data_IF_829784095210
#
_entry.id   IF_829784095210
#
_cell.length_a   1.000
_cell.length_b   1.000
_cell.length_c   1.000
_cell.angle_alpha   90.00
_cell.angle_beta   90.00
_cell.angle_gamma   90.00
#
_symmetry.space_group_name_H-M   'P 1'
#
loop_
_entity.id
_entity.type
_entity.pdbx_description
1 polymer ?
#
# COMPACT_ATOMS: atom_id res chain seq x y z
N UNK A 1 40.13 62.72 -42.96
CA UNK A 1 40.58 61.19 -43.16
C UNK A 1 41.62 61.07 -42.22
N UNK A 2 41.05 60.39 -40.90
CA UNK A 2 42.26 59.65 -39.94
C UNK A 2 42.37 58.42 -40.26
N UNK A 3 43.03 57.06 -40.56
CA UNK A 3 42.99 56.00 -40.39
C UNK A 3 43.29 55.76 -39.72
N UNK A 4 42.73 54.78 -38.52
CA UNK A 4 42.79 54.03 -37.55
C UNK A 4 42.98 52.95 -37.73
N UNK A 5 44.13 52.04 -37.86
CA UNK A 5 44.55 51.13 -37.56
C UNK A 5 44.94 50.42 -36.31
N UNK A 6 43.88 49.45 -35.62
CA UNK A 6 44.44 48.41 -34.92
C UNK A 6 45.62 47.49 -35.05
N UNK A 7 46.41 47.19 -34.33
CA UNK A 7 47.49 45.97 -34.15
C UNK A 7 46.17 44.82 -34.07
N UNK A 8 46.52 43.84 -34.66
CA UNK A 8 45.64 42.18 -35.05
C UNK A 8 47.41 41.36 -33.53
N UNK A 9 46.56 41.48 -32.42
CA UNK A 9 47.38 40.43 -31.47
C UNK A 9 46.66 38.87 -32.35
N UNK A 10 47.91 38.15 -32.00
CA UNK A 10 47.80 36.80 -32.87
C UNK A 10 46.73 36.16 -31.50
N UNK A 11 45.86 34.59 -32.24
CA UNK A 11 45.28 33.76 -31.46
C UNK A 11 46.19 32.65 -31.16
N UNK A 12 45.76 32.90 -29.28
CA UNK A 12 46.75 31.63 -28.54
C UNK A 12 46.16 30.28 -29.34
N UNK A 13 46.58 28.92 -28.83
CA UNK A 13 45.84 28.02 -29.73
C UNK A 13 44.79 27.15 -28.78
N UNK A 14 43.97 26.65 -28.90
CA UNK A 14 42.71 25.61 -28.63
C UNK A 14 43.77 24.87 -27.82
N UNK A 15 43.63 24.66 -26.56
CA UNK A 15 43.62 24.20 -25.34
C UNK A 15 42.63 23.05 -24.78
N UNK A 16 41.70 22.58 -26.02
CA UNK A 16 41.18 21.84 -25.77
C UNK A 16 41.67 20.35 -24.75
N UNK A 17 42.01 20.92 -23.73
CA UNK A 17 42.01 19.59 -22.86
C UNK A 17 40.60 19.05 -22.45
N UNK A 18 40.22 17.92 -23.02
CA UNK A 18 39.73 16.78 -22.52
C UNK A 18 39.48 17.01 -20.72
N UNK A 19 38.15 17.71 -21.06
CA UNK A 19 37.08 17.31 -19.83
C UNK A 19 36.42 16.57 -20.34
N UNK A 20 36.95 15.30 -19.45
CA UNK A 20 36.03 13.99 -19.57
C UNK A 20 34.51 14.79 -18.98
N UNK A 21 33.97 14.01 -19.37
CA UNK A 21 32.37 14.64 -18.74
C UNK A 21 32.15 14.33 -17.31
N UNK A 22 32.23 15.34 -16.70
CA UNK A 22 31.41 15.27 -15.29
C UNK A 22 30.32 14.53 -14.92
N UNK A 23 31.07 13.01 -15.16
CA UNK A 23 29.31 12.26 -14.99
C UNK A 23 29.24 12.64 -13.47
N UNK A 24 28.00 12.67 -12.69
CA UNK A 24 27.45 12.81 -11.20
C UNK A 24 28.40 11.99 -10.57
N UNK A 25 28.93 12.79 -9.40
CA UNK A 25 29.28 12.03 -8.88
C UNK A 25 28.51 12.24 -7.49
N UNK A 26 28.03 11.60 -6.85
CA UNK A 26 27.40 11.84 -5.52
C UNK A 26 28.39 11.91 -4.13
N UNK A 27 29.88 11.73 -4.51
CA UNK A 27 30.60 12.21 -3.54
C UNK A 27 30.98 13.70 -3.72
N UNK A 28 30.76 13.95 -3.11
CA UNK A 28 30.99 15.95 -2.84
C UNK A 28 32.99 15.24 -2.29
N UNK A 29 33.51 16.46 -2.97
CA UNK A 29 35.23 16.62 -2.76
C UNK A 29 35.59 16.09 -1.82
N UNK A 30 36.48 14.80 -2.46
CA UNK A 30 37.15 14.13 -1.34
C UNK A 30 37.47 14.80 0.14
N UNK A 31 36.84 13.99 0.99
CA UNK A 31 36.50 13.81 2.42
C UNK A 31 36.51 12.49 2.83
N UNK A 32 37.89 12.11 2.65
CA UNK A 32 38.04 10.17 3.08
C UNK A 32 37.12 9.98 4.64
N UNK A 33 36.96 10.61 5.20
CA UNK A 33 36.28 10.39 6.59
C UNK A 33 34.71 10.14 6.59
N UNK A 34 34.03 10.90 5.16
CA UNK A 34 32.50 11.26 5.00
C UNK A 34 32.34 9.12 3.92
N UNK A 35 33.80 9.23 3.08
CA UNK A 35 33.32 7.65 2.52
C UNK A 35 33.40 6.56 3.47
N UNK A 36 34.36 6.42 4.00
CA UNK A 36 34.97 5.72 5.34
C UNK A 36 33.15 5.60 6.06
N UNK A 37 32.23 6.46 6.79
CA UNK A 37 31.26 6.35 7.21
C UNK A 37 30.72 5.96 6.22
N UNK A 38 30.18 5.73 5.41
CA UNK A 38 29.45 5.76 4.19
C UNK A 38 29.51 3.92 3.82
N UNK A 39 30.72 3.81 3.73
CA UNK A 39 31.38 2.25 3.50
C UNK A 39 30.66 1.29 5.23
N UNK A 40 31.27 1.93 6.43
CA UNK A 40 30.82 1.66 7.42
C UNK A 40 29.13 1.31 7.58
N UNK A 41 27.94 2.38 6.88
CA UNK A 41 26.96 2.14 7.36
C UNK A 41 26.02 0.98 5.91
N UNK A 42 27.02 1.01 5.19
CA UNK A 42 26.58 -0.09 4.48
C UNK A 42 26.72 -1.40 4.73
N UNK A 43 28.20 -1.62 4.99
CA UNK A 43 28.80 -2.73 5.49
C UNK A 43 27.23 -3.17 6.81
N UNK A 44 26.93 -2.18 7.84
CA UNK A 44 25.95 -2.63 8.75
C UNK A 44 24.40 -3.16 7.78
N UNK A 45 23.78 -2.62 6.65
CA UNK A 45 23.20 -2.74 5.72
C UNK A 45 23.48 -3.81 5.21
N UNK A 46 24.88 -4.42 4.94
CA UNK A 46 24.93 -5.75 4.25
C UNK A 46 24.91 -7.24 5.72
N UNK A 47 25.26 -6.94 6.69
CA UNK A 47 24.99 -7.89 7.37
C UNK A 47 23.38 -7.99 8.31
N UNK A 48 22.73 -7.12 8.01
CA UNK A 48 21.58 -6.73 8.04
C UNK A 48 20.87 -6.44 9.53
N UNK A 49 21.79 -5.49 9.64
CA UNK A 49 21.99 -4.46 10.69
C UNK A 49 21.32 -3.29 10.73
N UNK A 50 19.84 -3.39 9.78
CA UNK A 50 19.22 -2.25 9.70
C UNK A 50 19.13 -1.04 9.85
N UNK A 51 18.91 -1.23 11.49
CA UNK A 51 18.26 -0.01 12.40
C UNK A 51 19.96 0.50 12.84
N UNK A 52 21.24 -0.07 12.91
CA UNK A 52 22.24 0.81 13.34
C UNK A 52 22.48 1.30 11.72
N UNK A 53 22.65 0.99 10.81
CA UNK A 53 22.89 1.28 9.69
C UNK A 53 22.12 2.78 9.31
N UNK A 54 20.39 2.77 9.32
CA UNK A 54 19.97 4.04 9.62
C UNK A 54 20.75 5.16 10.25
N UNK A 55 20.45 4.73 11.70
CA UNK A 55 21.65 5.39 12.57
C UNK A 55 22.57 6.22 11.97
N UNK A 56 23.61 5.09 11.08
CA UNK A 56 24.61 5.53 10.96
C UNK A 56 24.74 6.81 9.63
N UNK A 57 23.87 6.14 8.83
CA UNK A 57 23.35 7.47 7.48
C UNK A 57 22.74 8.76 8.28
N UNK A 58 21.59 8.68 9.00
CA UNK A 58 21.36 10.00 9.81
C UNK A 58 22.35 10.83 10.13
N UNK A 59 23.52 9.96 11.06
CA UNK A 59 24.60 10.79 11.75
C UNK A 59 25.59 11.38 10.92
N UNK A 60 25.74 10.90 9.22
CA UNK A 60 26.11 11.51 8.33
C UNK A 60 25.50 12.58 7.50
N UNK A 61 23.79 12.31 7.11
CA UNK A 61 23.04 13.20 7.08
C UNK A 61 22.99 14.54 7.73
N UNK A 62 23.36 14.40 8.95
CA UNK A 62 22.76 15.87 9.92
C UNK A 62 24.05 16.58 10.45
N UNK A 63 25.34 16.10 10.18
CA UNK A 63 26.50 16.15 10.27
C UNK A 63 26.79 17.85 9.57
N UNK A 64 27.42 18.34 10.01
CA UNK A 64 27.23 20.49 9.23
C UNK A 64 28.16 20.45 8.68
N UNK A 65 28.75 19.15 8.03
CA UNK A 65 30.28 19.11 7.04
C UNK A 65 29.31 18.87 6.00
N UNK A 66 28.12 18.07 6.11
CA UNK A 66 28.03 17.53 4.77
C UNK A 66 26.50 18.15 4.26
N UNK A 67 26.32 19.04 3.02
CA UNK A 67 25.31 19.27 2.48
C UNK A 67 24.75 19.64 0.81
N UNK A 68 24.15 19.45 0.78
CA UNK A 68 23.62 19.91 -1.13
C UNK A 68 23.32 18.18 -0.78
N UNK A 69 23.31 17.39 -1.99
CA UNK A 69 22.75 16.20 -2.47
C UNK A 69 23.14 15.30 -1.43
N UNK A 70 24.39 15.05 -1.10
CA UNK A 70 25.37 14.09 -0.08
C UNK A 70 24.04 13.93 1.15
N UNK A 71 23.61 15.14 1.50
CA UNK A 71 22.95 15.22 3.18
C UNK A 71 21.56 14.59 2.71
N UNK A 72 20.59 14.96 1.50
CA UNK A 72 19.58 14.52 1.24
C UNK A 72 19.81 12.69 0.64
N UNK A 73 20.66 12.65 -0.13
CA UNK A 73 21.14 11.28 -0.26
C UNK A 73 21.28 10.08 0.68
N UNK A 74 21.81 10.73 1.84
CA UNK A 74 21.86 9.78 2.89
C UNK A 74 21.20 9.60 3.72
N UNK A 75 20.25 10.65 3.66
CA UNK A 75 18.90 10.47 4.62
C UNK A 75 17.87 9.34 3.45
N UNK A 76 17.84 9.34 1.85
CA UNK A 76 17.62 8.01 1.35
C UNK A 76 17.74 7.08 1.88
N UNK A 77 19.40 6.40 1.98
CA UNK A 77 19.70 5.23 2.39
C UNK A 77 18.99 5.15 3.70
N UNK A 78 19.47 5.95 4.76
CA UNK A 78 18.56 6.00 6.25
C UNK A 78 17.02 5.59 5.93
N UNK A 79 16.05 5.86 5.02
CA UNK A 79 15.06 5.56 4.63
C UNK A 79 15.22 3.94 3.83
N UNK A 80 15.75 3.52 3.27
CA UNK A 80 15.43 2.36 2.79
C UNK A 80 16.50 1.35 3.73
N UNK A 81 17.43 1.59 4.74
CA UNK A 81 17.58 0.82 5.81
C UNK A 81 16.57 0.69 6.79
N UNK A 82 15.64 1.69 7.22
CA UNK A 82 13.96 1.68 7.76
C UNK A 82 13.33 1.02 7.50
N UNK A 83 12.99 0.70 5.63
CA UNK A 83 11.92 -0.02 4.95
C UNK A 83 12.34 -1.91 5.03
N UNK A 84 13.64 -1.99 4.83
CA UNK A 84 14.84 -3.37 5.30
C UNK A 84 14.26 -3.78 6.41
N UNK A 85 13.87 -2.59 7.84
CA UNK A 85 13.71 -3.57 9.06
C UNK A 85 12.46 -3.04 9.32
N UNK A 86 11.28 -3.71 8.28
CA UNK A 86 9.99 -3.51 8.22
C UNK A 86 9.57 -2.58 9.01
N UNK A 87 10.24 -1.14 8.83
CA UNK A 87 9.51 -0.03 9.31
C UNK A 87 9.27 0.65 8.58
N UNK A 88 8.42 0.64 7.61
CA UNK A 88 7.77 1.95 6.23
C UNK A 88 7.52 2.69 7.00
N UNK A 89 6.43 2.95 8.13
CA UNK A 89 6.00 4.52 8.75
C UNK A 89 7.29 5.34 9.02
N UNK A 90 8.12 4.98 9.66
CA UNK A 90 9.24 5.71 9.57
C UNK A 90 10.87 5.98 8.11
N UNK A 91 10.90 5.15 7.55
CA UNK A 91 11.12 4.97 6.05
C UNK A 91 10.44 6.68 5.57
N UNK A 92 8.62 6.27 5.56
CA UNK A 92 8.59 7.41 4.87
C UNK A 92 8.37 8.51 5.19
N UNK A 93 8.26 8.63 6.86
CA UNK A 93 8.96 10.43 7.34
C UNK A 93 10.66 10.78 7.44
N UNK A 94 11.22 9.93 6.70
CA UNK A 94 12.75 10.04 6.58
C UNK A 94 12.69 10.88 5.03
N UNK A 95 11.95 9.97 4.21
CA UNK A 95 11.59 10.68 2.66
C UNK A 95 10.88 11.78 2.72
N UNK A 96 9.81 12.12 3.36
CA UNK A 96 9.35 13.27 3.37
C UNK A 96 10.42 14.13 4.16
N UNK A 97 11.37 14.27 4.94
CA UNK A 97 12.14 15.37 5.58
C UNK A 97 13.28 15.50 4.43
N UNK A 98 13.67 14.30 4.14
CA UNK A 98 14.82 14.56 2.67
C UNK A 98 14.20 14.56 1.64
N UNK A 99 12.74 14.94 1.18
CA UNK A 99 11.93 15.86 -0.18
C UNK A 99 12.32 17.26 0.55
N UNK A 100 12.09 17.81 1.75
CA UNK A 100 11.83 18.98 2.66
C UNK A 100 12.96 19.38 2.72
N UNK A 101 14.50 19.12 2.89
CA UNK A 101 15.47 19.40 2.53
C UNK A 101 16.46 19.52 1.08
N UNK A 102 15.64 18.91 0.06
CA UNK A 102 15.85 18.74 -1.03
C UNK A 102 15.40 20.46 -1.63
N UNK A 103 14.17 20.73 -1.68
CA UNK A 103 13.60 21.98 -1.79
C UNK A 103 14.21 22.94 -1.22
N UNK A 104 15.09 23.13 -0.67
CA UNK A 104 15.86 24.06 0.51
C UNK A 104 17.24 24.20 -0.39
N UNK A 105 17.41 23.49 -1.19
CA UNK A 105 19.15 23.49 -1.69
C UNK A 105 18.77 24.30 -3.04
N UNK A 106 19.85 25.39 -2.77
CA UNK A 106 19.80 26.17 -4.19
C UNK A 106 20.52 25.71 -5.37
N UNK A 107 19.33 25.95 -6.65
CA UNK A 107 19.84 25.21 -8.10
C UNK A 107 19.19 24.05 -8.06
N UNK A 108 17.81 23.86 -8.85
CA UNK A 108 17.40 22.77 -9.32
C UNK A 108 18.24 22.41 -10.81
N UNK A 109 19.17 21.35 -10.73
CA UNK A 109 19.66 20.73 -12.03
C UNK A 109 18.92 19.57 -12.24
N UNK A 110 18.23 19.54 -14.01
CA UNK A 110 17.66 18.63 -14.48
C UNK A 110 18.25 17.42 -13.72
N UNK A 111 19.27 16.43 -13.41
CA UNK A 111 19.31 15.71 -12.56
C UNK A 111 19.27 15.21 -11.34
N UNK A 112 18.69 16.19 -10.74
CA UNK A 112 18.26 16.45 -9.51
C UNK A 112 16.48 16.22 -9.67
N UNK A 113 15.48 16.53 -10.50
CA UNK A 113 14.45 15.87 -10.77
C UNK A 113 13.96 14.68 -10.68
N UNK A 114 14.78 13.85 -10.78
CA UNK A 114 14.75 12.41 -10.62
C UNK A 114 14.64 11.75 -9.51
N UNK A 115 15.06 12.49 -8.18
CA UNK A 115 15.68 12.44 -6.89
C UNK A 115 14.04 13.20 -6.47
N UNK A 116 13.46 14.12 -6.67
CA UNK A 116 12.43 14.96 -6.33
C UNK A 116 11.33 13.94 -6.32
N UNK A 117 10.97 13.60 -7.76
CA UNK A 117 10.06 12.25 -8.33
C UNK A 117 10.05 11.18 -7.31
N UNK A 118 11.08 10.76 -7.39
CA UNK A 118 10.92 9.23 -6.81
C UNK A 118 10.68 9.36 -5.22
N UNK A 119 10.83 10.85 -4.78
CA UNK A 119 10.67 10.79 -3.09
C UNK A 119 9.49 10.90 -2.90
N UNK A 120 8.61 11.92 -4.08
CA UNK A 120 6.97 12.04 -4.05
C UNK A 120 6.44 10.79 -4.34
N UNK A 121 7.46 9.71 -5.25
CA UNK A 121 6.12 8.37 -5.17
C UNK A 121 6.61 7.73 -3.73
N UNK A 122 7.98 7.49 -2.83
CA UNK A 122 7.88 7.00 -1.86
C UNK A 122 7.25 7.62 -0.18
N UNK A 123 6.90 8.72 -0.76
CA UNK A 123 6.27 9.82 0.23
C UNK A 123 5.00 9.00 0.29
N UNK A 124 4.19 9.23 -0.66
CA UNK A 124 2.67 8.90 -0.73
C UNK A 124 2.21 8.12 0.10
N UNK A 125 0.92 7.56 0.38
CA UNK A 125 0.39 6.39 1.08
C UNK A 125 0.13 5.64 -0.67
N UNK A 126 -0.42 6.11 -1.50
CA UNK A 126 -1.28 6.02 -2.58
C UNK A 126 -0.28 4.72 -3.34
N UNK A 127 -0.43 3.47 -3.19
CA UNK A 127 0.68 2.51 -4.56
C UNK A 127 1.36 3.19 -5.38
N UNK A 128 2.53 2.85 -6.00
CA UNK A 128 3.19 3.06 -7.10
C UNK A 128 2.77 2.79 -8.24
N UNK A 129 2.31 2.69 -9.29
CA UNK A 129 1.53 2.55 -10.58
C UNK A 129 2.88 2.66 -11.48
N UNK A 130 2.61 1.73 -12.94
CA UNK A 130 3.50 1.61 -13.72
C UNK A 130 3.99 3.02 -14.26
N UNK A 131 3.33 4.16 -14.53
CA UNK A 131 4.47 5.23 -14.78
C UNK A 131 5.23 5.87 -13.37
N UNK A 132 5.26 5.29 -12.61
CA UNK A 132 6.09 6.10 -11.57
C UNK A 132 7.42 5.32 -10.96
N UNK A 133 7.42 4.33 -12.02
CA UNK A 133 8.43 3.26 -12.24
C UNK A 133 9.38 3.48 -13.60
N UNK A 134 10.36 3.84 -13.60
CA UNK A 134 11.52 4.36 -14.93
C UNK A 134 11.46 3.15 -15.74
N UNK A 135 11.30 3.11 -16.86
CA UNK A 135 11.29 2.27 -17.86
C UNK A 135 12.89 1.91 -18.01
N UNK A 136 13.68 2.34 -17.93
CA UNK A 136 15.27 1.93 -17.60
C UNK A 136 15.91 3.07 -16.50
N UNK A 137 16.75 2.40 -15.79
CA UNK A 137 17.17 2.93 -14.63
C UNK A 137 18.87 3.11 -15.28
N UNK A 138 19.00 4.96 -15.56
CA UNK A 138 20.41 5.17 -16.34
C UNK A 138 21.06 5.76 -15.61
N UNK A 139 21.01 5.70 -13.93
CA UNK A 139 21.60 5.99 -13.40
C UNK A 139 21.65 5.95 -11.90
N UNK A 140 22.35 5.80 -10.88
CA UNK A 140 22.59 5.38 -9.29
C UNK A 140 21.12 5.74 -8.82
N UNK A 141 20.99 6.99 -8.92
CA UNK A 141 19.68 7.46 -7.72
C UNK A 141 18.33 6.94 -8.61
N UNK A 142 18.39 6.82 -9.87
CA UNK A 142 17.11 5.43 -10.63
C UNK A 142 17.06 4.32 -9.86
N UNK A 143 18.75 3.99 -9.78
CA UNK A 143 18.51 2.32 -9.16
C UNK A 143 18.51 1.89 -8.17
N UNK A 144 19.04 2.81 -7.12
CA UNK A 144 18.28 2.62 -5.41
C UNK A 144 16.82 3.28 -5.53
N UNK A 145 16.27 4.17 -6.13
CA UNK A 145 14.77 4.49 -6.46
C UNK A 145 13.78 2.99 -6.90
N UNK A 146 14.03 2.53 -7.87
CA UNK A 146 13.98 1.20 -8.30
C UNK A 146 13.85 0.27 -6.82
N UNK A 147 14.87 -0.12 -6.25
CA UNK A 147 14.71 -0.95 -5.16
C UNK A 147 13.89 -0.09 -4.21
N UNK A 148 13.93 1.16 -3.88
CA UNK A 148 12.99 1.63 -2.45
C UNK A 148 11.64 1.13 -3.10
N UNK A 149 11.17 1.47 -4.22
CA UNK A 149 9.56 1.28 -4.90
C UNK A 149 9.30 -0.21 -4.31
N UNK A 150 10.09 -1.35 -5.10
CA UNK A 150 10.26 -2.45 -4.53
C UNK A 150 9.86 -3.05 -3.24
N UNK A 151 10.77 -2.36 -2.28
CA UNK A 151 10.59 -2.48 -1.17
C UNK A 151 8.66 -1.97 -0.41
N UNK A 152 8.75 -0.75 -0.81
CA UNK A 152 7.21 0.06 -0.70
C UNK A 152 6.63 -0.88 -1.15
N UNK A 153 6.45 -1.36 -2.74
CA UNK A 153 5.38 -2.56 -3.40
C UNK A 153 5.11 -4.21 -2.05
N UNK A 154 6.23 -4.37 -2.05
CA UNK A 154 6.29 -5.41 -1.07
C UNK A 154 5.61 -5.37 0.36
N UNK A 155 6.10 -4.13 1.52
CA UNK A 155 5.32 -3.59 2.60
C UNK A 155 3.97 -3.09 2.28
N UNK A 156 3.17 -2.73 1.16
CA UNK A 156 2.02 -2.57 1.00
C UNK A 156 1.39 -3.97 0.90
N UNK A 157 2.19 -4.79 0.46
CA UNK A 157 1.35 -6.03 0.02
C UNK A 157 1.42 -6.90 -1.28
N UNK A 158 1.66 -5.71 -2.54
CA UNK A 158 1.82 -6.25 -3.52
C UNK A 158 3.22 -6.73 -4.17
N UNK A 159 3.65 -7.77 -2.97
CA UNK A 159 5.14 -8.38 -3.78
C UNK A 159 5.10 -8.60 -5.03
N UNK A 160 4.12 -9.83 -5.64
CA UNK A 160 4.34 -9.98 -7.12
C UNK A 160 4.53 -8.93 -8.01
N UNK A 161 3.96 -7.30 -8.02
CA UNK A 161 4.43 -6.41 -8.48
C UNK A 161 6.32 -5.94 -8.13
N UNK A 162 6.36 -6.58 -6.79
CA UNK A 162 7.42 -5.71 -6.57
C UNK A 162 8.77 -7.04 -7.04
N UNK A 163 8.40 -8.04 -7.32
CA UNK A 163 9.32 -8.72 -8.01
C UNK A 163 10.33 -8.55 -9.40
N UNK A 164 9.48 -8.26 -10.50
CA UNK A 164 10.11 -7.33 -11.38
C UNK A 164 11.02 -6.88 -11.31
N UNK A 165 10.84 -5.83 -10.35
CA UNK A 165 12.09 -5.10 -9.87
C UNK A 165 13.25 -4.83 -9.11
N UNK A 166 12.81 -6.18 -8.29
CA UNK A 166 13.94 -6.76 -8.11
C UNK A 166 14.89 -7.55 -8.39
N UNK A 167 14.60 -8.32 -9.43
CA UNK A 167 14.63 -8.84 -11.00
C UNK A 167 15.54 -7.72 -11.29
N UNK A 168 15.40 -6.23 -11.80
CA UNK A 168 16.10 -5.79 -12.64
C UNK A 168 16.68 -5.03 -11.47
N UNK A 169 16.77 -4.58 -10.51
CA UNK A 169 17.93 -4.92 -9.82
C UNK A 169 19.04 -5.36 -9.32
N UNK A 170 18.81 -6.80 -9.44
CA UNK A 170 19.94 -8.20 -9.66
C UNK A 170 20.62 -7.86 -10.49
N UNK A 171 19.47 -7.49 -11.90
CA UNK A 171 20.76 -7.82 -13.41
C UNK A 171 21.24 -6.77 -12.92
N UNK A 172 21.38 -5.84 -12.27
CA UNK A 172 21.68 -4.03 -12.75
C UNK A 172 23.54 -4.46 -12.95
N UNK A 173 23.96 -3.61 -14.33
CA UNK A 173 25.42 -4.10 -14.55
C UNK A 173 25.84 -2.42 -13.97
N UNK A 174 26.91 -2.31 -13.27
CA UNK A 174 27.04 -1.12 -13.02
C UNK A 174 28.22 -1.13 -12.96
N UNK A 175 29.16 0.44 -13.29
CA UNK A 175 30.30 0.79 -13.48
C UNK A 175 31.53 0.55 -12.05
N UNK A 176 32.80 -0.21 -12.02
CA UNK A 176 33.34 -0.58 -10.87
C UNK A 176 33.66 0.48 -9.55
N UNK A 177 33.51 1.47 -9.65
CA UNK A 177 33.12 2.61 -8.61
C UNK A 177 32.11 2.73 -8.06
N UNK A 178 31.11 1.86 -8.43
CA UNK A 178 29.27 1.67 -7.83
C UNK A 178 29.21 0.04 -7.30
N UNK A 179 30.52 -0.78 -7.34
CA UNK A 179 30.71 -1.66 -6.69
C UNK A 179 29.95 -1.83 -5.42
N UNK A 180 29.77 -0.95 -4.37
CA UNK A 180 28.68 -0.95 -3.91
C UNK A 180 27.73 -1.38 -3.77
N UNK A 181 27.33 -1.15 -4.76
CA UNK A 181 25.50 -1.35 -4.90
C UNK A 181 24.98 -3.13 -4.74
N UNK A 182 26.32 -4.03 -5.05
CA UNK A 182 26.33 -5.38 -4.63
C UNK A 182 25.58 -5.93 -3.64
N UNK A 183 25.35 -4.81 -1.99
CA UNK A 183 24.74 -5.10 -1.40
C UNK A 183 23.59 -5.53 -1.55
N UNK A 184 22.90 -3.81 -2.38
CA UNK A 184 21.56 -4.28 -2.85
C UNK A 184 21.07 -5.37 -3.36
N UNK A 185 21.78 -5.75 -4.56
CA UNK A 185 21.40 -6.51 -5.60
C UNK A 185 20.98 -8.08 -4.81
N UNK A 186 22.54 -8.13 -3.64
CA UNK A 186 22.57 -9.35 -2.77
C UNK A 186 20.51 -9.06 -1.98
N UNK A 187 20.70 -8.17 -1.82
CA UNK A 187 19.45 -8.24 -0.93
C UNK A 187 18.38 -8.46 -1.35
N UNK A 188 18.14 -7.72 -2.93
CA UNK A 188 17.30 -8.23 -3.64
C UNK A 188 17.08 -9.42 -4.56
N UNK A 189 18.03 -10.14 -4.33
CA UNK A 189 18.21 -11.48 -4.26
C UNK A 189 17.21 -12.85 -3.21
N UNK A 190 17.32 -11.93 -2.23
CA UNK A 190 16.75 -12.67 -0.95
C UNK A 190 15.18 -12.39 -0.72
N UNK A 191 14.91 -11.10 -1.42
CA UNK A 191 13.52 -11.03 -1.48
C UNK A 191 12.54 -11.95 -2.96
N UNK A 192 13.77 -12.07 -3.72
CA UNK A 192 13.31 -12.99 -4.96
C UNK A 192 12.82 -14.14 -4.55
N UNK A 193 14.06 -14.77 -3.54
CA UNK A 193 13.65 -16.02 -2.74
C UNK A 193 12.86 -16.21 -2.02
N UNK A 194 12.46 -15.06 -1.73
CA UNK A 194 10.81 -15.07 -0.79
C UNK A 194 9.56 -15.22 -1.45
N UNK A 195 9.92 -14.09 -2.57
CA UNK A 195 8.96 -14.27 -3.74
C UNK A 195 8.24 -15.59 -3.98
N UNK A 196 9.65 -16.61 -4.02
CA UNK A 196 9.21 -18.27 -4.38
C UNK A 196 8.72 -18.49 -3.69
N UNK A 197 9.26 -18.96 -2.42
CA UNK A 197 7.94 -18.84 -1.03
C UNK A 197 7.03 -18.56 -1.21
N UNK A 198 6.15 -17.42 -1.29
CA UNK A 198 5.39 -17.02 -0.95
C UNK A 198 4.50 -17.58 -2.20
N UNK A 199 4.64 -17.44 -3.68
CA UNK A 199 4.28 -18.09 -4.49
C UNK A 199 3.92 -19.40 -4.77
N UNK A 200 4.97 -19.98 -4.01
CA UNK A 200 4.13 -21.36 -3.38
C UNK A 200 3.27 -21.94 -2.70
N UNK A 201 2.76 -20.50 -1.52
CA UNK A 201 1.57 -20.48 -0.59
C UNK A 201 0.21 -19.77 -1.10
N UNK A 202 0.04 -19.28 -2.59
CA UNK A 202 -0.47 -18.60 -3.28
C UNK A 202 -2.08 -19.50 -3.75
N UNK A 203 -1.87 -20.70 -3.56
CA UNK A 203 -3.35 -21.50 -3.60
C UNK A 203 -3.63 -22.75 -2.19
N UNK A 204 -3.50 -22.43 -1.41
CA UNK A 204 -4.17 -23.00 -0.21
C UNK A 204 -5.46 -22.79 -0.47
N UNK A 205 -6.66 -23.81 -0.62
CA UNK A 205 -7.93 -24.05 -0.05
C UNK A 205 -7.82 -23.96 1.18
N UNK A 206 -9.06 -23.75 1.79
CA UNK A 206 -9.42 -23.87 3.47
C UNK A 206 -9.06 -25.52 3.76
N UNK A 207 -8.93 -25.56 4.65
CA UNK A 207 -8.65 -26.87 5.18
C UNK A 207 -10.06 -27.65 5.61
N UNK A 208 -9.79 -29.19 5.07
CA UNK A 208 -11.29 -29.59 4.93
C UNK A 208 -11.60 -30.57 6.21
N UNK A 209 -10.04 -30.70 6.51
CA UNK A 209 -10.25 -31.86 8.44
C UNK A 209 -8.78 -31.21 9.34
N UNK A 210 -8.93 -32.05 9.99
CA UNK A 210 -7.75 -31.68 10.92
C UNK A 210 -6.26 -32.30 9.85
N UNK A 211 -5.90 -32.78 9.60
CA UNK A 211 -5.16 -33.67 8.73
C UNK A 211 -4.87 -32.46 7.66
N UNK A 212 -5.20 -32.02 7.02
CA UNK A 212 -5.22 -31.30 6.31
C UNK A 212 -5.14 -29.75 6.55
N UNK A 213 -5.35 -29.21 8.11
CA UNK A 213 -4.88 -28.34 8.64
C UNK A 213 -3.46 -28.53 9.21
N UNK A 214 -3.29 -29.50 10.00
CA UNK A 214 -1.69 -30.06 10.04
C UNK A 214 -1.18 -29.73 9.58
N UNK A 215 -0.92 -30.29 7.80
CA UNK A 215 0.03 -30.37 7.05
C UNK A 215 0.08 -28.80 6.87
N UNK A 216 -1.23 -28.21 6.22
CA UNK A 216 -0.63 -26.42 6.10
C UNK A 216 -0.03 -25.92 6.87
N UNK A 217 -0.18 -25.90 8.14
CA UNK A 217 0.09 -25.28 9.61
C UNK A 217 1.82 -25.81 9.27
N UNK A 218 2.02 -26.97 9.22
CA UNK A 218 3.40 -27.43 8.94
C UNK A 218 4.17 -26.47 7.54
N UNK A 219 3.08 -26.19 6.74
CA UNK A 219 4.10 -26.23 5.87
C UNK A 219 3.76 -24.27 5.90
N UNK A 220 3.33 -23.57 6.11
CA UNK A 220 3.44 -22.28 6.61
C UNK A 220 4.42 -22.11 7.71
N UNK A 221 4.34 -22.70 8.54
CA UNK A 221 5.30 -22.51 9.88
C UNK A 221 6.47 -22.56 9.30
N UNK A 222 7.05 -23.97 8.12
CA UNK A 222 8.12 -24.17 7.48
C UNK A 222 8.48 -23.24 6.81
N UNK A 223 7.57 -22.56 5.99
CA UNK A 223 7.97 -21.41 5.24
C UNK A 223 8.17 -20.13 5.44
N UNK A 224 7.59 -19.52 7.07
CA UNK A 224 7.42 -18.31 7.76
C UNK A 224 9.25 -18.45 7.95
N UNK A 225 9.98 -19.74 8.84
CA UNK A 225 11.28 -19.86 9.04
C UNK A 225 12.24 -19.63 7.73
N UNK A 226 11.91 -19.81 6.81
CA UNK A 226 12.47 -19.36 5.42
C UNK A 226 12.46 -18.64 4.70
N UNK A 227 11.55 -17.38 5.11
CA UNK A 227 11.39 -16.09 4.79
C UNK A 227 12.46 -15.39 5.37
N UNK A 228 13.14 -14.54 4.38
CA UNK A 228 14.68 -13.91 5.12
C UNK A 228 14.22 -12.34 5.51
N UNK A 229 13.32 -12.09 4.40
CA UNK A 229 12.74 -10.40 4.58
C UNK A 229 11.70 -10.07 5.94
N UNK A 230 12.37 -8.99 5.89
CA UNK A 230 11.62 -8.53 7.74
C UNK A 230 10.04 -7.71 6.99
N UNK A 231 9.32 -7.84 7.98
CA UNK A 231 7.65 -6.34 7.74
C UNK A 231 6.43 -7.74 6.95
N UNK A 232 5.70 -7.25 6.44
CA UNK A 232 4.81 -7.09 5.95
C UNK A 232 4.18 -8.73 5.23
N UNK A 233 5.07 -9.26 4.83
CA UNK A 233 4.83 -10.79 4.46
C UNK A 233 4.81 -11.97 5.54
N UNK A 234 6.01 -11.60 6.39
CA UNK A 234 5.52 -12.50 8.12
C UNK A 234 4.12 -12.28 8.36
N UNK A 235 4.27 -10.98 8.67
CA UNK A 235 3.15 -10.91 9.41
C UNK A 235 1.62 -11.37 8.83
N UNK A 236 1.54 -11.28 7.17
CA UNK A 236 0.74 -12.31 6.49
C UNK A 236 0.82 -13.63 6.46
N UNK A 237 1.45 -14.31 6.78
CA UNK A 237 1.91 -15.70 7.12
C UNK A 237 1.69 -16.22 8.49
N UNK A 238 1.99 -15.53 9.53
CA UNK A 238 1.08 -15.30 11.22
C UNK A 238 -0.07 -15.28 11.14
N UNK A 239 -0.55 -14.17 10.29
CA UNK A 239 -1.71 -14.07 10.75
C UNK A 239 -2.96 -15.19 10.11
N UNK A 240 -2.39 -16.04 8.89
CA UNK A 240 -2.69 -17.21 7.83
C UNK A 240 -2.59 -18.41 8.71
N UNK A 241 -1.44 -18.66 9.53
CA UNK A 241 -0.89 -19.47 10.41
C UNK A 241 -2.09 -19.07 11.89
N UNK A 242 -2.26 -18.20 12.66
CA UNK A 242 -3.05 -18.11 13.52
C UNK A 242 -4.70 -18.77 13.29
N UNK A 243 -5.04 -18.03 11.77
CA UNK A 243 -6.48 -18.69 11.29
C UNK A 243 -6.43 -20.37 11.12
N UNK A 244 -5.22 -20.66 10.37
CA UNK A 244 -4.93 -22.37 10.61
C UNK A 244 -4.71 -23.13 11.52
N UNK A 245 -4.09 -22.63 12.95
CA UNK A 245 -3.84 -23.25 14.32
C UNK A 245 -5.44 -22.92 14.74
N UNK A 246 -5.99 -22.23 14.45
CA UNK A 246 -7.69 -22.12 15.26
C UNK A 246 -8.47 -23.29 14.48
N UNK A 247 -8.44 -23.39 13.47
CA UNK A 247 -9.26 -24.28 12.43
C UNK A 247 -9.07 -25.66 13.24
N UNK A 248 -7.48 -25.78 13.32
CA UNK A 248 -7.19 -27.43 13.84
C UNK A 248 -7.45 -27.61 15.03
N UNK A 249 -7.91 -26.26 15.85
CA UNK A 249 -8.74 -27.02 17.39
C UNK A 249 -10.08 -26.85 17.14
N UNK A 250 -10.62 -26.50 16.05
CA UNK A 250 -11.94 -26.67 15.92
C UNK A 250 -12.24 -28.06 15.34
N UNK A 251 -11.03 -28.32 14.83
CA UNK A 251 -11.20 -30.03 14.17
C UNK A 251 -10.67 -30.68 15.41
N UNK A 252 -10.52 -30.88 16.36
CA UNK A 252 -9.88 -31.44 17.80
C UNK A 252 -11.22 -31.76 18.63
N UNK A 253 -11.98 -30.45 18.47
CA UNK A 253 -13.18 -30.75 19.65
C UNK A 253 -14.73 -31.23 19.44
N UNK A 254 -14.67 -31.73 18.08
CA UNK A 254 -15.83 -32.24 17.11
C UNK A 254 -15.42 -33.73 16.59
N UNK A 255 -15.37 -34.33 16.19
CA UNK A 255 -15.54 -35.14 15.54
C UNK A 255 -16.77 -35.66 14.70
N UNK A 256 -16.50 -35.21 13.67
CA UNK A 256 -18.10 -34.87 12.94
C UNK A 256 -19.39 -33.85 13.70
N UNK A 257 -19.14 -32.31 12.90
CA UNK A 257 -19.65 -31.58 13.14
C UNK A 257 -20.24 -30.79 11.34
N UNK A 258 -21.00 -30.36 10.80
CA UNK A 258 -21.33 -29.69 10.00
C UNK A 258 -21.20 -27.96 10.57
N UNK A 259 -20.74 -27.39 9.70
CA UNK A 259 -20.22 -25.87 9.44
C UNK A 259 -21.24 -25.15 10.59
N UNK A 260 -20.94 -24.83 11.57
CA UNK A 260 -21.06 -23.50 12.21
C UNK A 260 -20.11 -22.57 12.58
N UNK A 261 -20.25 -21.17 11.93
CA UNK A 261 -19.24 -20.24 11.91
C UNK A 261 -19.92 -20.00 13.50
N UNK A 262 -18.69 -19.75 14.55
CA UNK A 262 -19.10 -18.67 15.60
C UNK A 262 -19.87 -17.14 15.53
N UNK A 263 -20.47 -16.25 16.28
CA UNK A 263 -20.64 -15.57 15.96
C UNK A 263 -19.72 -14.51 15.67
N UNK A 264 -19.08 -14.11 16.30
CA UNK A 264 -18.34 -13.47 15.29
C UNK A 264 -17.10 -13.80 14.18
N UNK A 265 -16.79 -14.75 13.87
CA UNK A 265 -16.51 -14.94 12.56
C UNK A 265 -17.92 -15.00 11.57
N UNK A 266 -18.85 -15.04 12.23
CA UNK A 266 -19.60 -14.52 11.18
C UNK A 266 -20.28 -13.13 10.44
N UNK A 267 -20.39 -12.68 11.85
CA UNK A 267 -19.83 -11.18 11.85
C UNK A 267 -18.83 -10.26 10.98
N UNK A 268 -17.85 -11.14 10.63
CA UNK A 268 -16.70 -10.74 9.76
C UNK A 268 -16.70 -10.88 8.53
N UNK A 269 -17.93 -12.59 8.17
CA UNK A 269 -18.43 -12.53 7.03
C UNK A 269 -19.31 -11.71 6.13
N UNK A 270 -20.18 -11.18 7.38
CA UNK A 270 -21.33 -10.03 7.04
C UNK A 270 -20.77 -9.16 6.77
N UNK A 271 -19.66 -7.75 7.61
CA UNK A 271 -18.81 -7.58 7.20
C UNK A 271 -18.54 -7.22 5.87
N UNK A 272 -17.74 -8.18 5.44
CA UNK A 272 -16.80 -8.21 4.56
C UNK A 272 -18.08 -8.50 2.79
N UNK A 273 -19.40 -8.90 2.90
CA UNK A 273 -20.14 -9.00 2.46
C UNK A 273 -21.24 -7.63 2.38
N UNK A 274 -21.28 -6.72 3.35
CA UNK A 274 -21.34 -5.23 3.25
C UNK A 274 -20.48 -4.42 2.08
N UNK A 275 -19.34 -4.42 2.49
CA UNK A 275 -18.09 -3.75 1.82
C UNK A 275 -17.81 -4.29 0.13
N UNK A 276 -18.68 -5.63 0.07
CA UNK A 276 -18.59 -5.92 -1.30
C UNK A 276 -20.13 -5.67 -2.21
N UNK A 277 -20.86 -5.36 -1.12
CA UNK A 277 -22.44 -4.69 -1.99
C UNK A 277 -23.27 -6.10 -1.85
N UNK A 278 -23.07 -7.27 -1.54
CA UNK A 278 -23.63 -8.41 -1.74
C UNK A 278 -24.82 -8.67 -0.66
N UNK A 279 -26.04 -7.62 -0.31
CA UNK A 279 -26.85 -7.55 0.80
C UNK A 279 -27.85 -8.76 0.21
N UNK A 280 -27.91 -9.86 -0.58
CA UNK A 280 -28.60 -10.33 -0.27
C UNK A 280 -28.13 -11.64 -0.24
N UNK A 281 -26.65 -12.11 -0.24
CA UNK A 281 -26.65 -12.67 0.59
C UNK A 281 -26.17 -13.06 2.18
N UNK A 282 -25.96 -11.48 2.77
CA UNK A 282 -25.79 -11.13 3.76
C UNK A 282 -27.68 -11.80 4.86
N UNK A 283 -28.72 -11.50 3.39
CA UNK A 283 -30.01 -11.79 4.12
C UNK A 283 -29.58 -13.21 4.04
N UNK A 284 -29.32 -14.48 3.00
CA UNK A 284 -29.29 -15.45 3.09
C UNK A 284 -28.49 -16.36 4.27
N UNK A 285 -27.43 -15.43 4.49
CA UNK A 285 -26.61 -15.92 5.84
C UNK A 285 -27.38 -15.80 7.14
N UNK A 286 -27.91 -14.77 7.45
CA UNK A 286 -28.59 -14.91 8.69
C UNK A 286 -30.33 -15.28 8.54
N UNK A 287 -30.09 -15.95 7.65
CA UNK A 287 -31.35 -16.80 7.83
C UNK A 287 -31.30 -18.23 8.41
N UNK A 288 -29.75 -18.41 8.45
CA UNK A 288 -29.19 -19.57 9.67
C UNK A 288 -27.55 -19.13 10.33
N UNK A 289 -28.41 -18.23 11.46
CA UNK A 289 -27.07 -17.44 12.10
C UNK A 289 -26.51 -18.43 13.05
N UNK A 290 -25.12 -18.46 13.69
CA UNK A 290 -24.94 -19.79 14.23
C UNK A 290 -25.73 -19.66 15.57
N UNK A 291 -25.62 -20.95 16.35
CA UNK A 291 -26.29 -20.99 17.96
C UNK A 291 -25.59 -19.96 18.81
N UNK A 292 -24.50 -19.80 19.02
CA UNK A 292 -24.17 -18.21 19.32
C UNK A 292 -24.33 -17.27 19.62
N UNK A 293 -25.25 -16.76 18.44
CA UNK A 293 -25.57 -15.66 17.90
C UNK A 293 -26.47 -14.84 18.70
N UNK A 294 -26.31 -13.67 19.30
CA UNK A 294 -27.38 -13.23 20.55
C UNK A 294 -28.71 -12.34 19.41
N UNK A 295 -29.96 -12.96 19.58
CA UNK A 295 -31.20 -12.64 18.78
C UNK A 295 -30.89 -11.13 18.74
N UNK A 296 -30.31 -9.91 19.45
CA UNK A 296 -30.40 -8.98 19.37
C UNK A 296 -29.47 -8.76 18.34
N UNK A 297 -28.15 -8.93 17.89
CA UNK A 297 -27.02 -8.64 17.39
C UNK A 297 -27.70 -9.42 16.00
N UNK A 298 -28.16 -10.33 16.02
CA UNK A 298 -29.15 -11.19 14.49
C UNK A 298 -30.08 -10.16 13.96
N UNK A 299 -30.98 -9.67 14.93
CA UNK A 299 -32.26 -8.52 14.26
C UNK A 299 -31.15 -7.14 13.87
N UNK A 300 -30.14 -6.49 14.56
CA UNK A 300 -29.43 -5.76 14.32
C UNK A 300 -28.82 -5.93 12.90
N UNK A 301 -28.01 -6.57 12.45
CA UNK A 301 -27.88 -7.04 10.94
C UNK A 301 -29.37 -7.43 10.08
N UNK A 302 -30.25 -7.67 10.65
CA UNK A 302 -31.47 -7.67 9.56
C UNK A 302 -31.97 -6.28 9.07
N UNK A 303 -31.63 -5.63 10.24
CA UNK A 303 -32.19 -3.95 10.58
C UNK A 303 -31.37 -3.23 9.52
N UNK A 304 -29.98 -3.67 9.39
CA UNK A 304 -29.37 -2.92 8.73
C UNK A 304 -29.01 -3.04 7.30
N UNK A 305 -29.01 -4.20 6.80
CA UNK A 305 -29.56 -5.40 5.95
C UNK A 305 -30.10 -4.78 4.91
N UNK A 306 -31.70 -5.26 5.20
CA UNK A 306 -32.83 -4.40 4.68
C UNK A 306 -33.00 -3.05 4.12
N UNK A 307 -32.76 -1.95 5.26
CA UNK A 307 -32.75 -1.08 4.86
C UNK A 307 -31.76 0.06 3.65
N UNK A 308 -30.19 -1.45 4.13
CA UNK A 308 -29.62 -0.87 3.03
C UNK A 308 -29.53 -1.52 1.53
N UNK A 309 -30.19 -2.74 1.34
CA UNK A 309 -31.12 -3.25 0.32
C UNK A 309 -32.29 -2.31 -0.36
N UNK A 310 -33.04 -1.64 0.40
CA UNK A 310 -33.98 -0.70 -0.02
C UNK A 310 -33.34 0.72 -0.17
N UNK A 311 -32.64 0.68 0.37
CA UNK A 311 -31.34 1.96 -0.69
C UNK A 311 -31.20 1.57 -1.82
N UNK A 312 -30.58 0.87 -2.06
CA UNK A 312 -29.79 0.34 -3.51
C UNK A 312 -31.07 -0.11 -4.60
N UNK A 313 -31.50 -0.89 -4.16
CA UNK A 313 -33.56 -0.51 -5.29
C UNK A 313 -33.59 0.61 -5.48
N UNK A 314 -34.08 1.81 -4.45
CA UNK A 314 -34.44 3.21 -4.88
C UNK A 314 -33.26 3.74 -5.43
N UNK A 315 -32.05 3.19 -5.36
CA UNK A 315 -30.73 4.14 -6.80
C UNK A 315 -31.06 3.35 -7.70
N UNK A 316 -31.12 2.10 -7.75
CA UNK A 316 -31.23 1.28 -9.48
C UNK A 316 -32.24 1.96 -10.17
N UNK A 317 -33.52 2.02 -9.78
CA UNK A 317 -34.65 2.29 -10.41
C UNK A 317 -34.64 3.94 -11.29
N UNK A 318 -33.62 4.89 -10.76
CA UNK A 318 -33.81 5.96 -11.27
C UNK A 318 -32.64 5.81 -12.67
N UNK A 319 -32.69 6.80 -13.73
CA UNK A 319 -31.77 6.92 -14.68
C UNK A 319 -31.63 8.03 -14.90
N UNK A 320 -30.65 8.48 -16.00
CA UNK A 320 -29.77 9.58 -16.38
C UNK A 320 -29.13 10.45 -15.13
N UNK A 321 -28.47 10.07 -14.41
CA UNK A 321 -27.49 10.66 -13.52
C UNK A 321 -26.35 10.02 -13.53
N UNK A 322 -25.71 11.17 -13.09
CA UNK A 322 -23.99 10.88 -12.81
C UNK A 322 -23.41 10.30 -11.60
N UNK A 323 -22.37 9.50 -11.62
CA UNK A 323 -22.08 8.64 -10.19
C UNK A 323 -20.28 8.47 -10.67
N UNK A 324 -19.59 8.21 -9.46
CA UNK A 324 -17.74 7.96 -9.72
C UNK A 324 -17.61 6.91 -9.27
N UNK A 325 -16.77 5.87 -10.05
CA UNK A 325 -16.37 5.15 -10.16
C UNK A 325 -15.00 5.42 -8.79
N UNK A 326 -14.61 3.91 -8.10
CA UNK A 326 -13.48 4.12 -7.45
C UNK A 326 -12.19 4.41 -7.77
N UNK A 327 -11.83 4.61 -9.34
CA UNK A 327 -11.10 5.00 -9.90
C UNK A 327 -10.75 6.51 -9.90
N UNK A 328 -12.47 7.05 -9.71
CA UNK A 328 -12.17 8.29 -10.23
C UNK A 328 -13.29 8.60 -11.92
N UNK A 329 -13.49 7.10 -12.16
CA UNK A 329 -13.98 7.63 -13.65
C UNK A 329 -15.82 8.46 -13.44
N UNK A 330 -15.94 9.32 -13.72
CA UNK A 330 -17.36 9.60 -13.91
C UNK A 330 -18.32 8.83 -15.14
N UNK A 331 -19.18 8.12 -14.65
CA UNK A 331 -20.36 7.55 -15.43
C UNK A 331 -22.06 8.08 -15.62
N UNK A 332 -22.12 7.79 -16.26
CA UNK A 332 -23.60 8.41 -16.51
C UNK A 332 -24.40 6.36 -16.70
N UNK A 333 -25.61 6.95 -16.00
CA UNK A 333 -26.68 5.67 -15.34
C UNK A 333 -27.52 5.89 -16.49
N UNK A 334 -27.80 4.87 -17.06
CA UNK A 334 -28.98 4.33 -17.74
C UNK A 334 -30.62 3.29 -17.14
N UNK A 335 -29.68 2.96 -16.32
CA UNK A 335 -30.47 2.11 -15.41
C UNK A 335 -29.53 1.30 -14.92
N UNK A 336 -30.23 0.77 -13.08
CA UNK A 336 -29.58 -0.36 -12.74
C UNK A 336 -30.34 -1.76 -11.97
N UNK A 337 -29.26 -2.59 -11.87
CA UNK A 337 -30.34 -3.68 -11.23
C UNK A 337 -29.43 -4.67 -10.07
N UNK A 338 -29.56 -5.52 -10.06
CA UNK A 338 -28.66 -6.19 -8.59
C UNK A 338 -27.60 -6.55 -8.97
N UNK A 339 -26.84 -6.70 -10.50
CA UNK A 339 -25.25 -6.85 -10.48
C UNK A 339 -24.66 -5.79 -11.01
N UNK A 340 -25.79 -4.34 -10.90
CA UNK A 340 -24.67 -2.89 -10.98
C UNK A 340 -25.65 -2.06 -11.66
N UNK A 341 -24.99 -0.62 -12.04
CA UNK A 341 -25.15 0.26 -13.01
C UNK A 341 -25.12 -0.09 -14.16
N UNK A 342 -26.11 -0.04 -15.50
CA UNK A 342 -26.09 0.01 -16.89
C UNK A 342 -25.42 1.31 -17.43
N UNK A 343 -24.57 1.51 -18.09
CA UNK A 343 -24.09 2.49 -19.12
C UNK A 343 -25.12 2.29 -20.78
N UNK A 344 -24.49 3.40 -21.21
CA UNK A 344 -25.55 3.93 -22.83
C UNK A 344 -24.99 2.38 -24.03
N UNK A 345 -23.46 2.35 -23.39
CA UNK A 345 -23.05 1.48 -24.72
C UNK A 345 -23.03 -0.10 -24.00
N UNK A 346 -24.05 -0.43 -23.16
CA UNK A 346 -24.68 -1.60 -22.90
C UNK A 346 -23.64 -2.85 -21.16
N UNK A 347 -22.87 -1.31 -21.35
CA UNK A 347 -21.98 -2.22 -20.43
C UNK A 347 -22.37 -2.07 -18.65
N UNK A 348 -22.03 -2.98 -17.82
CA UNK A 348 -22.56 -3.13 -16.33
C UNK A 348 -21.43 -2.54 -15.68
N UNK A 349 -21.14 -1.83 -14.51
CA UNK A 349 -20.58 -1.33 -13.34
C UNK A 349 -20.84 -2.48 -12.18
N UNK A 350 -20.04 -3.04 -11.93
CA UNK A 350 -20.32 -3.65 -10.41
C UNK A 350 -21.03 -2.53 -9.49
N UNK A 351 -21.61 -2.88 -8.58
CA UNK A 351 -21.91 -1.98 -7.28
C UNK A 351 -20.78 -1.60 -6.90
N UNK A 352 -19.88 -3.02 -6.29
CA UNK A 352 -18.09 -2.76 -5.71
C UNK A 352 -17.60 -2.10 -6.47
N UNK A 353 -17.68 -1.07 -7.68
CA UNK A 353 -16.43 -0.27 -8.56
C UNK A 353 -16.78 1.06 -7.98
N UNK A 354 -18.04 0.69 -7.52
CA UNK A 354 -18.45 2.45 -7.36
C UNK A 354 -17.85 3.34 -6.21
N UNK A 355 -18.27 4.28 -5.91
CA UNK A 355 -17.43 5.38 -4.73
C UNK A 355 -18.35 5.74 -4.08
N UNK A 356 -18.42 5.03 -2.81
CA UNK A 356 -20.13 4.84 -1.73
C UNK A 356 -20.33 6.45 -1.18
N UNK A 357 -19.60 7.19 -1.21
CA UNK A 357 -19.73 8.53 -1.12
C UNK A 357 -20.57 9.49 -1.79
N UNK A 358 -20.70 9.13 -3.17
CA UNK A 358 -20.84 9.37 -3.66
C UNK A 358 -22.29 9.24 -4.44
N UNK A 359 -22.72 7.82 -3.74
CA UNK A 359 -24.39 7.43 -3.86
C UNK A 359 -25.39 8.13 -2.69
N UNK A 360 -24.80 8.11 -1.63
CA UNK A 360 -24.83 8.37 -0.54
C UNK A 360 -26.14 10.18 -0.59
N UNK A 361 -25.43 10.84 -1.98
CA UNK A 361 -25.87 12.41 -1.89
C UNK A 361 -26.98 11.82 -2.79
N UNK A 362 -27.60 10.49 -3.72
CA UNK A 362 -28.60 10.58 -4.39
C UNK A 362 -29.79 9.91 -3.74
N UNK A 363 -30.74 10.27 -3.82
CA UNK A 363 -32.10 10.23 -3.59
C UNK A 363 -32.39 9.36 -3.01
N UNK A 364 -32.07 10.36 -1.48
CA UNK A 364 -32.61 9.78 -0.32
C UNK A 364 -34.17 9.53 -0.23
N UNK A 365 -34.97 8.93 0.12
CA UNK A 365 -36.21 9.16 0.08
C UNK A 365 -36.32 8.81 1.88
N UNK A 366 -35.24 7.62 2.60
CA UNK A 366 -35.43 7.69 3.83
C UNK A 366 -34.11 7.60 4.53
N UNK A 367 -33.76 8.79 5.55
CA UNK A 367 -32.19 8.64 5.90
C UNK A 367 -31.54 7.28 6.64
N UNK A 368 -32.29 7.07 7.02
CA UNK A 368 -32.31 5.68 7.74
C UNK A 368 -31.57 4.54 6.66
N UNK A 369 -32.01 4.43 5.70
CA UNK A 369 -31.82 3.61 4.82
C UNK A 369 -30.20 3.93 3.75
N UNK A 370 -30.28 5.19 3.76
CA UNK A 370 -29.09 5.48 3.92
C UNK A 370 -27.68 5.60 4.82
N UNK A 371 -28.27 5.81 6.17
CA UNK A 371 -27.68 5.69 7.13
C UNK A 371 -26.46 3.92 7.18
N UNK A 372 -28.14 3.20 7.02
CA UNK A 372 -27.73 1.35 6.78
C UNK A 372 -26.98 1.66 5.83
N UNK A 373 -26.79 1.73 4.76
CA UNK A 373 -26.07 1.39 3.71
C UNK A 373 -24.62 1.94 3.64
N UNK A 374 -24.44 3.69 4.13
CA UNK A 374 -23.36 3.93 5.18
C UNK A 374 -21.96 3.07 5.84
N UNK A 375 -23.11 2.54 6.76
CA UNK A 375 -22.53 1.45 7.77
C UNK A 375 -22.01 0.24 7.42
N UNK A 376 -22.52 -0.31 6.81
CA UNK A 376 -22.16 -1.34 6.16
C UNK A 376 -21.09 -1.94 5.16
N UNK A 377 -21.26 -0.30 4.07
CA UNK A 377 -20.21 -0.66 2.85
C UNK A 377 -18.91 -0.11 3.60
N UNK A 378 -18.56 0.42 5.24
CA UNK A 378 -17.51 0.66 5.81
C UNK A 378 -17.23 2.17 5.80
N UNK A 379 -18.60 3.52 5.30
CA UNK A 379 -18.31 4.11 5.92
C UNK A 379 -19.01 4.65 7.23
N UNK A 380 -18.09 4.23 8.46
CA UNK A 380 -18.88 4.59 9.57
C UNK A 380 -18.66 5.59 10.63
N UNK A 381 -17.92 6.07 10.52
CA UNK A 381 -17.75 7.92 10.51
C UNK A 381 -18.45 8.74 9.95
N UNK A 382 -19.28 8.31 8.83
CA UNK A 382 -20.34 9.10 7.95
C UNK A 382 -21.38 8.74 8.29
N UNK A 383 -21.52 7.18 8.59
CA UNK A 383 -22.90 6.94 8.92
C UNK A 383 -23.59 7.12 10.18
N UNK A 384 -21.93 7.36 11.58
CA UNK A 384 -22.60 7.76 12.74
C UNK A 384 -22.79 9.84 12.88
N UNK A 385 -22.12 10.26 11.50
CA UNK A 385 -23.06 11.77 11.38
C UNK A 385 -23.66 11.75 11.14
N UNK A 386 -24.23 10.75 10.25
CA UNK A 386 -25.74 11.09 9.47
C UNK A 386 -26.91 10.68 10.76
N UNK A 387 -26.46 9.97 11.44
CA UNK A 387 -27.46 8.75 12.34
C UNK A 387 -27.64 9.96 13.66
N UNK A 388 -26.40 10.53 13.65
CA UNK A 388 -27.09 11.61 15.12
C UNK A 388 -27.90 12.94 14.73
N UNK A 389 -27.64 13.83 13.46
CA UNK A 389 -28.62 14.33 12.63
C UNK A 389 -30.13 13.94 12.64
N UNK A 390 -29.98 12.94 11.94
CA UNK A 390 -31.40 12.35 12.11
C UNK A 390 -31.88 11.93 13.79
N UNK A 391 -31.21 11.29 14.55
CA UNK A 391 -31.46 11.56 15.40
C UNK A 391 -32.05 12.18 16.71
N UNK A 392 -31.38 13.30 16.26
CA UNK A 392 -31.88 14.66 16.84
C UNK A 392 -33.12 15.40 16.74
N UNK A 393 -34.12 14.79 15.23
CA UNK A 393 -35.04 14.96 14.79
C UNK A 393 -36.33 14.21 14.77
N UNK A 394 -35.80 12.77 15.32
CA UNK A 394 -36.48 11.47 15.20
C UNK A 394 -36.25 10.59 16.08
N UNK A 395 -37.04 10.54 17.35
CA UNK A 395 -36.75 9.56 18.72
C UNK A 395 -37.34 8.51 18.07
N UNK A 396 -37.37 7.86 17.54
CA UNK A 396 -38.02 6.35 17.40
C UNK A 396 -36.91 5.94 16.39
N UNK A 397 -36.39 6.54 15.36
CA UNK A 397 -34.75 6.53 14.65
C UNK A 397 -33.99 6.16 15.90
N UNK A 398 -33.99 7.18 16.43
CA UNK A 398 -32.93 7.35 17.80
C UNK A 398 -32.67 6.13 18.73
N UNK A 399 -33.99 5.74 19.12
CA UNK A 399 -33.97 4.47 19.86
C UNK A 399 -33.51 3.09 19.38
N UNK A 400 -34.00 2.87 17.96
CA UNK A 400 -33.84 1.89 16.82
C UNK A 400 -32.53 1.72 16.80
N UNK A 401 -31.84 3.12 16.24
CA UNK A 401 -30.54 2.96 16.27
C UNK A 401 -29.30 2.89 17.26
N UNK A 402 -30.03 3.18 18.17
CA UNK A 402 -28.96 3.09 19.51
C UNK A 402 -29.22 1.45 19.22
N UNK A 403 -30.31 0.97 19.58
CA UNK A 403 -30.09 -0.61 19.97
C UNK A 403 -29.66 -1.16 18.75
N UNK A 404 -29.53 -0.82 17.49
CA UNK A 404 -28.23 -1.40 16.51
C UNK A 404 -27.19 -1.42 17.06
N UNK A 405 -26.87 -0.05 17.42
CA UNK A 405 -25.19 -0.40 17.58
C UNK A 405 -24.82 -0.79 18.56
N UNK A 406 -25.55 -0.79 20.01
CA UNK A 406 -24.91 -1.89 20.60
C UNK A 406 -25.32 -2.98 20.53
N UNK A 407 -25.88 -3.62 19.83
CA UNK A 407 -26.58 -5.23 19.28
C UNK A 407 -25.85 -5.35 18.49
N UNK A 408 -24.73 -4.69 17.37
CA UNK A 408 -23.59 -4.88 16.66
C UNK A 408 -22.47 -4.91 17.08
N UNK A 409 -22.01 -4.41 18.07
CA UNK A 409 -21.02 -4.06 19.02
C UNK A 409 -20.69 -5.65 20.31
N UNK A 410 -21.57 -6.24 20.02
CA UNK A 410 -21.84 -7.88 20.90
C UNK A 410 -21.30 -8.73 19.38
#
# INVERSE_FOLDING_TARGET
>A
MEVTTHPKTLAEPNDTQNKEPKIFNPNGGNQPNIEKRWREARQLVESGNYEKASERFLSISRDPTVSGMEQVWTSLEASIANSLAGKPGVARRLISKSLSDFETLPEHYSKQQHYRELCLVLERIKLPTSNDIPEEPQNITVWMGTFAIALKLWEQGKWEEALPLFAKVRGAELPNKLSWFVIYQNIADVYLGDGQILARLRKFPPPKDRQEANRLIGEITNSSKNLRSIGRANYNLDARLTYLLQLRKEFQTSPGFVHSLTWEQFQGHLKSKGRTYCFDEIEALLQNPPEDAPSEAVWAWYYLQRNAAAFMNNIAIHNQWTTEKKNGEKITVVSGDSNGLKLDDGSVVPWSELRPEHLLNKWVKNEAQAISFAWLVGLNEKAEDLAEDLSGRNEEFKTTWRRVIIATSQ
#
